data_IF_022826789894
#
_entry.id   IF_022826789894
#
_cell.length_a   1.000
_cell.length_b   1.000
_cell.length_c   1.000
_cell.angle_alpha   90.00
_cell.angle_beta   90.00
_cell.angle_gamma   90.00
#
_symmetry.space_group_name_H-M   'P 1'
#
loop_
_entity.id
_entity.type
_entity.pdbx_description
1 polymer ?
#
# COMPACT_ATOMS: atom_id res chain seq x y z
N UNK A 1 21.33 27.20 -17.38
CA UNK A 1 21.81 26.65 -16.32
C UNK A 1 20.43 26.69 -15.59
N UNK A 2 19.31 26.13 -14.84
CA UNK A 2 18.12 26.12 -14.37
C UNK A 2 18.15 26.02 -12.69
N UNK A 3 18.10 26.96 -12.55
CA UNK A 3 18.16 27.37 -10.85
C UNK A 3 16.94 26.29 -10.23
N UNK A 4 17.86 24.93 -9.34
CA UNK A 4 17.35 24.46 -8.74
C UNK A 4 16.94 25.27 -7.85
N UNK A 5 15.61 25.51 -7.41
CA UNK A 5 14.68 26.25 -6.56
C UNK A 5 14.95 24.98 -5.34
N UNK A 6 16.00 25.63 -3.81
CA UNK A 6 16.22 25.11 -2.96
C UNK A 6 14.86 24.92 -2.08
N UNK A 7 14.55 23.66 -2.03
CA UNK A 7 13.62 23.62 -0.78
C UNK A 7 14.14 23.90 1.18
N UNK A 8 13.60 24.72 1.38
CA UNK A 8 14.24 25.62 2.59
C UNK A 8 14.37 24.81 3.61
N UNK A 9 14.18 23.27 3.99
CA UNK A 9 14.88 22.68 4.44
C UNK A 9 15.36 21.41 4.32
N UNK A 10 15.67 20.99 2.64
CA UNK A 10 16.68 20.24 2.30
C UNK A 10 16.46 18.52 2.21
N UNK A 11 14.72 18.35 2.44
CA UNK A 11 13.91 17.07 2.62
C UNK A 11 13.82 16.88 1.17
N UNK A 12 13.77 15.69 0.96
CA UNK A 12 13.29 15.15 -0.30
C UNK A 12 11.90 15.26 -0.23
N UNK A 13 11.11 15.00 -1.41
CA UNK A 13 9.74 14.62 -1.55
C UNK A 13 9.26 13.57 -1.27
N UNK A 14 9.81 12.81 -1.00
CA UNK A 14 9.32 11.07 -0.26
C UNK A 14 9.31 11.66 1.48
N UNK A 15 10.32 12.31 1.85
CA UNK A 15 10.46 12.65 2.81
C UNK A 15 8.96 13.49 3.88
N UNK A 16 8.85 14.35 2.55
CA UNK A 16 7.27 14.97 2.68
C UNK A 16 6.19 14.29 2.80
N UNK A 17 6.46 12.98 1.78
CA UNK A 17 4.92 12.24 1.67
C UNK A 17 4.69 11.21 2.64
N UNK A 18 5.91 10.83 3.41
CA UNK A 18 6.61 10.23 4.84
C UNK A 18 5.70 10.96 6.18
N UNK A 19 6.16 12.14 5.99
CA UNK A 19 5.77 13.32 7.08
C UNK A 19 3.73 13.32 6.74
N UNK A 20 3.21 13.27 5.80
CA UNK A 20 1.59 13.66 5.55
C UNK A 20 1.28 11.86 6.14
N UNK A 21 1.81 10.51 5.83
CA UNK A 21 1.56 9.53 6.19
C UNK A 21 1.72 9.93 7.67
N UNK A 22 2.97 9.79 8.06
CA UNK A 22 2.71 9.94 9.76
C UNK A 22 1.45 10.69 10.43
N UNK A 23 1.55 11.77 10.10
CA UNK A 23 0.36 12.58 10.64
C UNK A 23 -1.47 12.09 10.80
N UNK A 24 -1.35 10.88 10.12
CA UNK A 24 -2.55 10.12 9.94
C UNK A 24 -2.52 8.85 10.59
N UNK A 25 -1.48 8.61 10.80
CA UNK A 25 -1.20 7.09 11.76
C UNK A 25 -1.95 7.53 13.02
N UNK A 26 -2.56 6.36 13.63
CA UNK A 26 -3.04 6.08 14.78
C UNK A 26 -1.62 5.61 16.34
N UNK A 27 -1.39 5.94 17.04
CA UNK A 27 -0.17 6.62 17.72
C UNK A 27 -0.11 4.62 18.05
N UNK A 28 -0.88 4.32 18.42
CA UNK A 28 -1.40 2.34 18.52
C UNK A 28 -1.07 1.73 17.94
N UNK A 29 -0.92 2.03 16.77
CA UNK A 29 -0.57 1.23 15.20
C UNK A 29 1.08 1.25 14.86
N UNK A 30 1.16 2.85 14.91
CA UNK A 30 2.85 2.87 15.22
C UNK A 30 3.42 3.96 15.78
N UNK A 31 4.81 3.58 16.20
CA UNK A 31 5.54 4.83 17.07
C UNK A 31 5.70 5.83 16.83
N UNK A 32 5.57 6.58 15.28
CA UNK A 32 5.38 7.64 15.11
C UNK A 32 4.40 8.68 14.44
N UNK A 33 3.17 7.58 14.50
CA UNK A 33 1.66 8.22 14.38
C UNK A 33 1.21 9.18 15.54
N UNK A 34 1.16 9.63 14.68
CA UNK A 34 0.40 11.71 15.49
C UNK A 34 -1.12 11.60 15.82
N UNK A 35 -2.55 10.86 15.24
CA UNK A 35 -3.30 10.61 16.05
C UNK A 35 -3.66 9.87 16.90
N UNK A 36 -4.56 10.31 17.61
CA UNK A 36 -5.27 9.55 18.59
C UNK A 36 -5.66 8.01 18.38
N UNK A 37 -5.29 6.95 19.37
CA UNK A 37 -6.09 6.14 19.31
C UNK A 37 -7.39 5.40 18.61
N UNK A 38 -7.18 4.92 17.39
CA UNK A 38 -8.77 4.58 17.03
C UNK A 38 -8.40 2.81 16.59
N UNK A 39 -9.20 2.34 17.79
CA UNK A 39 -9.40 0.71 17.92
C UNK A 39 -8.46 0.16 18.84
N UNK A 40 -8.82 -1.18 18.64
CA UNK A 40 -7.64 -2.29 19.33
C UNK A 40 -5.95 -2.02 18.68
N UNK A 41 -5.46 -2.54 20.03
CA UNK A 41 -3.95 -2.48 18.96
C UNK A 41 -4.14 -3.74 18.23
N UNK A 42 -2.62 -3.52 17.05
CA UNK A 42 -3.01 -5.16 16.32
C UNK A 42 -2.69 -6.44 17.05
N UNK A 43 -1.92 -6.50 18.36
CA UNK A 43 -1.94 -7.62 18.71
C UNK A 43 -3.33 -8.20 19.25
N UNK A 44 -4.49 -7.17 19.68
CA UNK A 44 -5.35 -7.74 19.80
C UNK A 44 -6.78 -7.77 19.23
N UNK A 45 -6.55 -7.83 17.83
CA UNK A 45 -6.89 -8.26 17.02
C UNK A 45 -7.77 -9.57 17.23
N UNK A 46 -8.86 -9.63 16.45
CA UNK A 46 -8.92 -10.92 16.20
C UNK A 46 -9.52 -11.76 14.77
N UNK A 47 -8.44 -11.72 13.92
CA UNK A 47 -8.74 -12.18 12.64
C UNK A 47 -9.74 -13.55 12.46
N UNK A 48 -10.21 -13.51 11.62
CA UNK A 48 -11.04 -14.92 10.68
C UNK A 48 -10.26 -15.41 9.45
N UNK A 49 -10.39 -16.72 8.91
CA UNK A 49 -9.70 -17.26 7.96
C UNK A 49 -10.51 -16.35 6.62
N UNK A 50 -11.55 -16.28 6.67
CA UNK A 50 -12.63 -15.71 5.54
C UNK A 50 -12.37 -14.48 5.65
N UNK A 51 -12.66 -13.44 6.70
CA UNK A 51 -11.88 -12.21 6.54
C UNK A 51 -10.58 -11.55 5.98
N UNK A 52 -9.43 -12.49 6.71
CA UNK A 52 -8.59 -12.26 5.67
C UNK A 52 -8.39 -13.10 4.55
N UNK A 53 -9.18 -13.86 4.19
CA UNK A 53 -9.01 -13.79 2.67
C UNK A 53 -9.62 -13.00 1.74
N UNK A 54 -10.93 -12.55 2.44
CA UNK A 54 -11.70 -11.30 1.78
C UNK A 54 -10.57 -10.06 1.44
N UNK A 55 -9.73 -10.06 2.56
CA UNK A 55 -8.12 -9.14 2.41
C UNK A 55 -7.62 -8.93 1.70
N UNK A 56 -7.00 -10.89 1.18
CA UNK A 56 -6.20 -10.77 0.16
C UNK A 56 -6.86 -10.48 -1.13
N UNK A 57 -7.67 -11.27 -1.74
CA UNK A 57 -8.40 -11.18 -2.70
C UNK A 57 -8.90 -9.60 -3.37
N UNK A 58 -9.36 -8.49 -2.24
CA UNK A 58 -9.06 -7.00 -2.43
C UNK A 58 -8.14 -6.45 -2.56
N UNK A 59 -7.35 -7.30 -1.86
CA UNK A 59 -5.76 -6.19 -1.76
C UNK A 59 -4.89 -6.52 -3.16
N UNK A 60 -5.23 -8.19 -3.66
CA UNK A 60 -4.63 -8.60 -5.44
C UNK A 60 -5.23 -7.70 -6.39
N UNK A 61 -7.21 -7.58 -6.52
CA UNK A 61 -7.23 -6.87 -7.20
C UNK A 61 -6.56 -5.04 -6.98
N UNK A 62 -6.52 -4.99 -6.26
CA UNK A 62 -5.81 -3.51 -6.46
C UNK A 62 -4.39 -3.18 -6.54
N UNK A 63 -3.29 -4.26 -6.07
CA UNK A 63 -2.15 -4.46 -6.80
C UNK A 63 -1.73 -4.58 -8.25
N UNK A 64 -2.97 -6.00 -8.98
CA UNK A 64 -3.36 -6.17 -10.57
C UNK A 64 -3.57 -4.73 -11.09
N UNK A 65 -4.35 -4.06 -10.41
CA UNK A 65 -4.36 -2.73 -10.89
C UNK A 65 -3.56 -1.31 -11.00
N UNK A 66 -3.15 -1.40 -9.80
CA UNK A 66 -1.74 -1.00 -9.97
C UNK A 66 -0.28 -0.91 -11.23
N UNK A 67 -0.41 -2.41 -10.68
CA UNK A 67 0.48 -2.83 -11.89
C UNK A 67 0.42 -2.97 -13.16
N UNK A 68 -1.16 -3.24 -13.45
CA UNK A 68 -1.56 -2.83 -14.86
C UNK A 68 -1.36 -1.71 -15.47
N UNK A 69 -1.36 -0.53 -14.65
CA UNK A 69 -1.46 0.40 -14.81
C UNK A 69 0.08 1.62 -15.51
N UNK A 70 1.06 1.14 -14.41
CA UNK A 70 2.16 1.14 -14.36
C UNK A 70 2.82 0.26 -15.68
N UNK A 71 2.24 -0.74 -15.98
CA UNK A 71 3.04 -1.40 -17.53
C UNK A 71 2.41 -0.30 -19.16
N UNK A 72 0.80 0.04 -19.18
CA UNK A 72 0.50 0.68 -19.77
C UNK A 72 0.72 1.81 -20.18
N UNK A 73 0.77 2.70 -18.92
CA UNK A 73 1.29 4.05 -19.27
C UNK A 73 2.17 4.55 -19.13
N UNK A 74 2.86 5.56 -19.92
CA UNK A 74 4.42 5.96 -20.56
C UNK A 74 4.42 6.26 -19.52
N UNK A 75 4.01 6.95 -18.58
CA UNK A 75 4.22 8.39 -17.37
C UNK A 75 4.97 7.33 -16.28
N UNK A 76 4.33 6.18 -15.95
CA UNK A 76 4.66 5.53 -15.09
C UNK A 76 5.99 4.36 -15.18
N UNK A 77 6.43 4.34 -16.48
CA UNK A 77 7.62 3.53 -16.97
C UNK A 77 8.52 3.11 -15.93
N UNK A 78 9.32 4.21 -15.11
CA UNK A 78 10.36 4.00 -13.91
C UNK A 78 9.76 2.91 -13.10
N UNK A 79 8.82 3.13 -12.66
CA UNK A 79 8.16 2.19 -11.59
C UNK A 79 8.24 0.82 -12.01
N UNK A 80 7.79 0.33 -13.00
CA UNK A 80 8.19 -1.04 -13.82
C UNK A 80 8.62 -1.67 -13.09
N UNK A 81 8.90 -3.21 -12.87
CA UNK A 81 10.06 -4.33 -12.38
C UNK A 81 10.12 -3.78 -11.41
N UNK A 82 10.08 -2.97 -9.90
CA UNK A 82 10.31 -2.38 -9.15
C UNK A 82 11.16 -3.43 -8.27
N UNK A 83 10.35 -4.48 -8.40
CA UNK A 83 10.46 -5.47 -7.16
C UNK A 83 9.80 -5.76 -5.97
N UNK A 84 8.79 -4.56 -5.85
CA UNK A 84 7.80 -4.51 -4.92
C UNK A 84 6.55 -4.89 -5.62
N UNK A 85 6.32 -5.34 -6.63
CA UNK A 85 5.05 -6.22 -6.90
C UNK A 85 4.70 -7.09 -6.06
N UNK A 86 3.14 -7.39 -6.04
CA UNK A 86 2.45 -8.33 -4.74
C UNK A 86 1.57 -8.96 -5.95
N UNK A 87 1.08 -8.94 -7.07
CA UNK A 87 0.31 -9.88 -7.54
C UNK A 87 0.09 -11.19 -7.96
N UNK A 88 1.45 -11.58 -8.20
CA UNK A 88 1.95 -12.69 -8.15
C UNK A 88 2.32 -13.38 -6.77
N UNK A 89 2.85 -12.87 -5.83
CA UNK A 89 2.78 -13.23 -4.67
C UNK A 89 1.71 -13.78 -3.93
N UNK A 90 0.68 -12.52 -3.97
CA UNK A 90 -1.01 -12.97 -3.66
C UNK A 90 -1.60 -13.48 -4.44
N UNK A 91 -1.68 -14.46 -5.78
CA UNK A 91 -1.66 -15.31 -6.57
C UNK A 91 -1.50 -16.44 -5.97
N UNK A 92 0.36 -16.70 -5.56
CA UNK A 92 0.40 -18.15 -4.78
C UNK A 92 0.06 -18.21 -3.38
N UNK A 93 -0.34 -16.99 -2.94
CA UNK A 93 -0.55 -17.66 -1.44
C UNK A 93 -2.41 -17.84 -1.31
N UNK A 94 -2.97 -17.31 -2.32
CA UNK A 94 -4.78 -17.25 -3.03
C UNK A 94 -4.54 -18.99 -3.16
N UNK A 95 -3.96 -19.68 -3.74
CA UNK A 95 -3.87 -20.97 -4.75
C UNK A 95 -3.10 -22.19 -3.43
N UNK A 96 -2.66 -21.53 -2.35
CA UNK A 96 -2.43 -22.24 -1.35
C UNK A 96 -3.32 -22.38 -0.68
N UNK A 97 -4.37 -21.73 -0.35
CA UNK A 97 -5.82 -21.50 0.51
C UNK A 97 -6.52 -22.58 -0.43
N UNK A 98 -6.57 -22.76 -1.80
CA UNK A 98 -7.33 -23.33 -2.45
C UNK A 98 -6.92 -24.93 -2.27
N UNK A 99 -5.47 -25.37 -2.01
CA UNK A 99 -5.28 -26.32 -1.55
C UNK A 99 -5.52 -26.91 -0.04
N UNK A 100 -5.84 -25.78 0.56
CA UNK A 100 -6.25 -26.24 2.37
C UNK A 100 -7.88 -25.86 2.20
N UNK A 101 -8.35 -26.54 0.97
CA UNK A 101 -9.91 -26.56 0.49
C UNK A 101 -10.66 -25.44 1.21
N UNK A 102 -10.39 -24.00 0.94
CA UNK A 102 -10.75 -22.67 1.39
C UNK A 102 -11.69 -22.10 0.20
N UNK A 103 -12.85 -21.68 0.36
CA UNK A 103 -13.38 -21.34 -0.75
C UNK A 103 -12.88 -19.70 -1.37
N UNK A 104 -12.10 -19.33 -2.38
CA UNK A 104 -11.60 -18.00 -2.42
C UNK A 104 -12.83 -17.12 -2.99
N UNK A 105 -12.51 -15.93 -1.91
CA UNK A 105 -14.42 -15.26 -2.54
C UNK A 105 -13.87 -14.42 -3.82
N UNK A 106 -15.11 -13.96 -4.32
CA UNK A 106 -15.23 -12.90 -5.18
C UNK A 106 -14.28 -11.68 -4.68
N UNK A 107 -13.73 -10.52 -5.42
CA UNK A 107 -13.14 -8.86 -5.11
C UNK A 107 -15.07 -8.34 -4.77
N UNK A 108 -14.63 -7.77 -2.98
CA UNK A 108 -15.51 -7.36 -2.41
C UNK A 108 -15.45 -5.31 -2.93
N UNK A 109 -16.92 -4.61 -2.71
CA UNK A 109 -17.11 -3.12 -3.22
C UNK A 109 -15.87 -2.76 -2.64
N UNK A 110 -15.10 -3.26 -1.58
CA UNK A 110 -14.14 -1.88 -1.06
C UNK A 110 -12.77 -2.54 -1.87
N UNK A 111 -12.59 -3.24 -2.19
CA UNK A 111 -11.15 -3.73 -3.55
C UNK A 111 -11.77 -3.04 -4.66
N UNK A 112 -13.32 -3.39 -5.23
CA UNK A 112 -13.26 -2.63 -6.37
C UNK A 112 -13.44 -1.00 -6.53
N UNK A 113 -14.15 -0.57 -5.50
CA UNK A 113 -14.30 1.33 -5.74
C UNK A 113 -12.56 1.73 -5.39
N UNK A 114 -11.37 0.74 -4.77
CA UNK A 114 -10.25 1.55 -4.72
C UNK A 114 -9.81 1.57 -5.83
N UNK A 115 -9.87 0.34 -6.79
CA UNK A 115 -9.04 -0.22 -8.22
C UNK A 115 -9.50 0.88 -9.06
N UNK A 116 -11.31 1.27 -9.10
CA UNK A 116 -11.74 2.03 -9.90
C UNK A 116 -11.06 3.22 -9.63
N UNK A 117 -11.28 3.50 -8.51
CA UNK A 117 -10.45 4.86 -8.47
C UNK A 117 -9.10 5.57 -9.22
N UNK A 118 -8.40 4.31 -9.05
CA UNK A 118 -7.00 4.27 -9.52
C UNK A 118 -6.80 4.31 -10.90
N UNK A 119 -7.62 3.59 -11.45
CA UNK A 119 -7.84 3.66 -12.93
C UNK A 119 -8.60 5.29 -13.38
N UNK A 120 -9.28 5.94 -12.29
CA UNK A 120 -9.98 7.25 -12.75
C UNK A 120 -8.84 8.27 -12.84
N UNK A 121 -7.43 8.25 -11.63
CA UNK A 121 -7.02 9.32 -11.24
C UNK A 121 -5.81 8.70 -12.19
N UNK A 122 -5.06 7.84 -12.87
CA UNK A 122 -4.04 7.17 -13.38
C UNK A 122 -3.63 8.13 -14.53
N UNK A 123 -4.78 8.52 -15.73
CA UNK A 123 -4.53 9.38 -16.42
C UNK A 123 -4.94 10.89 -16.33
N UNK A 124 -5.74 11.33 -15.23
CA UNK A 124 -6.15 12.40 -15.16
C UNK A 124 -5.32 13.28 -13.62
N UNK A 125 -4.72 12.52 -13.41
CA UNK A 125 -4.22 12.78 -12.00
C UNK A 125 -3.18 12.60 -11.66
N UNK A 126 -1.90 12.58 -12.25
CA UNK A 126 -0.99 11.55 -12.01
C UNK A 126 -0.09 11.57 -10.98
N UNK A 127 -0.16 12.81 -10.10
CA UNK A 127 0.17 13.10 -8.49
C UNK A 127 -0.70 12.49 -7.62
N UNK A 128 -1.91 12.34 -7.67
CA UNK A 128 -3.10 11.48 -6.45
C UNK A 128 -2.21 10.24 -6.89
N UNK A 129 -2.35 9.41 -8.76
CA UNK A 129 -2.20 7.73 -8.71
C UNK A 129 -0.61 7.67 -7.71
N UNK A 130 0.60 8.84 -7.99
CA UNK A 130 1.92 8.52 -6.83
C UNK A 130 1.71 8.24 -5.78
N UNK A 131 0.64 9.26 -5.09
CA UNK A 131 0.53 9.57 -3.65
C UNK A 131 -0.06 7.82 -3.11
N UNK A 132 -1.14 7.82 -3.69
CA UNK A 132 -1.55 5.82 -3.79
C UNK A 132 -0.61 4.56 -3.86
N UNK A 133 -0.09 5.22 -4.70
CA UNK A 133 1.24 4.16 -5.02
C UNK A 133 1.93 4.05 -3.97
N UNK A 134 2.69 5.56 -3.49
CA UNK A 134 3.52 5.00 -2.30
C UNK A 134 2.62 4.95 -1.06
N UNK A 135 1.53 5.19 -0.67
CA UNK A 135 1.33 5.12 0.42
C UNK A 135 0.73 3.33 0.76
N UNK A 136 0.33 3.12 -0.48
CA UNK A 136 0.17 1.40 -0.13
C UNK A 136 1.36 0.34 -0.48
N UNK A 137 2.35 1.01 -1.02
CA UNK A 137 3.22 -0.35 -1.30
C UNK A 137 4.24 0.08 -0.08
N UNK A 138 4.25 1.11 0.55
CA UNK A 138 5.19 1.30 1.53
C UNK A 138 4.28 1.24 3.22
N UNK A 139 3.31 1.12 2.94
CA UNK A 139 2.38 1.05 4.24
C UNK A 139 2.35 -0.94 4.46
N UNK A 140 2.59 -1.64 3.07
CA UNK A 140 2.58 -2.74 3.05
C UNK A 140 3.95 -3.78 3.33
N UNK A 141 5.03 -2.42 3.23
CA UNK A 141 6.76 -3.10 3.03
C UNK A 141 6.83 -3.19 5.15
N UNK A 142 6.17 -2.17 5.63
CA UNK A 142 6.26 -1.91 6.93
C UNK A 142 5.08 -2.07 7.88
N UNK A 143 4.14 -1.31 8.00
CA UNK A 143 2.73 -2.48 9.14
C UNK A 143 2.69 -3.31 8.49
N UNK A 144 2.06 -3.60 7.09
CA UNK A 144 1.68 -4.52 6.39
C UNK A 144 2.38 -5.55 7.05
N UNK A 145 3.68 -5.80 7.03
CA UNK A 145 4.62 -7.43 7.82
C UNK A 145 4.13 -7.27 9.14
N UNK A 146 3.81 -6.48 10.27
CA UNK A 146 3.70 -6.50 11.41
C UNK A 146 2.37 -7.29 11.79
N UNK A 147 1.55 -6.73 10.52
CA UNK A 147 -0.03 -7.22 11.03
C UNK A 147 -0.29 -8.83 9.88
N UNK A 148 0.49 -9.05 9.12
CA UNK A 148 0.92 -10.52 8.44
C UNK A 148 1.17 -11.58 9.41
N UNK A 149 2.27 -11.02 10.18
CA UNK A 149 3.13 -12.06 11.07
C UNK A 149 1.59 -12.04 11.97
N UNK A 150 1.30 -11.13 12.35
CA UNK A 150 -0.13 -11.47 13.67
C UNK A 150 -0.82 -12.47 13.49
N UNK A 151 -1.26 -11.61 12.33
CA UNK A 151 -2.42 -13.08 11.25
C UNK A 151 -2.56 -14.07 11.20
N UNK A 152 -0.86 -14.27 10.48
CA UNK A 152 -0.53 -16.00 10.42
C UNK A 152 0.29 -16.75 11.64
N UNK A 153 0.55 -15.76 12.92
CA UNK A 153 0.10 -16.36 14.06
C UNK A 153 -0.95 -16.92 14.75
N UNK A 154 -1.86 -16.47 14.85
CA UNK A 154 -3.60 -16.41 15.16
C UNK A 154 -4.08 -17.46 13.91
N UNK A 155 -4.09 -17.15 13.11
CA UNK A 155 -5.17 -18.63 12.17
C UNK A 155 -4.60 -19.54 11.02
N UNK A 156 -3.20 -19.14 11.05
CA UNK A 156 -2.58 -19.94 10.19
C UNK A 156 -1.34 -21.17 10.37
N UNK A 157 -1.00 -20.94 11.33
CA UNK A 157 -0.17 -22.30 12.39
C UNK A 157 1.76 -21.16 11.83
N UNK A 158 1.78 -19.93 11.81
CA UNK A 158 3.01 -19.26 11.74
C UNK A 158 3.33 -19.54 10.03
N UNK A 159 2.49 -19.52 9.12
CA UNK A 159 2.39 -19.99 8.07
C UNK A 159 3.39 -18.50 7.04
N UNK A 160 4.50 -18.44 7.09
CA UNK A 160 5.24 -17.22 6.48
C UNK A 160 4.01 -17.25 4.44
N UNK A 161 3.59 -16.23 4.31
CA UNK A 161 2.64 -15.64 3.10
C UNK A 161 3.45 -15.42 1.90
N UNK A 162 3.59 -15.43 0.96
CA UNK A 162 4.57 -14.64 -0.16
C UNK A 162 4.58 -13.67 -0.10
N UNK A 163 2.92 -12.90 -0.01
CA UNK A 163 2.61 -11.50 0.19
C UNK A 163 3.59 -10.78 1.32
N UNK A 164 4.09 -11.42 1.84
CA UNK A 164 5.23 -10.63 3.02
C UNK A 164 6.68 -11.04 2.66
N UNK A 165 6.62 -12.19 1.53
CA UNK A 165 8.53 -12.45 0.94
C UNK A 165 8.87 -11.19 -0.20
N UNK A 166 10.17 -11.10 -0.22
CA UNK A 166 10.63 -10.06 -1.23
C UNK A 166 11.73 -11.18 -1.68
N UNK A 167 11.77 -11.22 -3.20
CA UNK A 167 12.98 -11.30 -4.27
C UNK A 167 14.27 -10.17 -4.05
N UNK A 168 14.85 -10.22 -3.17
CA UNK A 168 16.30 -9.32 -3.09
C UNK A 168 16.17 -8.41 -1.18
N UNK A 169 16.82 -7.84 -1.17
CA UNK A 169 16.61 -7.11 0.22
C UNK A 169 15.73 -5.90 0.03
N UNK A 170 14.81 -6.34 0.74
CA UNK A 170 13.78 -5.21 0.77
C UNK A 170 14.07 -3.78 0.71
N UNK A 171 15.04 -3.54 1.51
CA UNK A 171 15.56 -1.82 2.14
C UNK A 171 16.23 -1.26 1.01
N UNK A 172 17.07 -2.32 -0.17
CA UNK A 172 17.48 -1.63 -1.29
C UNK A 172 16.54 -1.24 -1.92
N UNK A 173 15.39 -2.51 -2.89
CA UNK A 173 13.99 -2.41 -3.16
C UNK A 173 13.07 -0.87 -3.21
N UNK A 174 13.23 -0.95 -1.92
CA UNK A 174 12.23 0.14 -1.09
C UNK A 174 13.25 1.99 -1.48
N UNK A 175 14.48 1.79 -1.29
CA UNK A 175 15.38 2.87 -1.34
C UNK A 175 15.20 3.35 -3.51
N UNK A 176 15.70 2.44 -4.01
CA UNK A 176 15.15 2.27 -5.06
C UNK A 176 13.94 3.26 -6.02
N UNK A 177 13.18 2.55 -5.40
CA UNK A 177 11.82 3.54 -5.54
C UNK A 177 11.65 5.30 -3.87
N UNK A 178 12.25 5.17 -3.74
CA UNK A 178 12.29 6.55 -3.17
C UNK A 178 12.98 7.61 -4.30
N UNK A 179 14.68 6.72 -4.70
CA UNK A 179 15.36 7.08 -5.62
C UNK A 179 14.19 8.15 -6.65
N UNK A 180 13.61 6.98 -7.46
CA UNK A 180 12.87 7.31 -8.57
C UNK A 180 12.06 8.20 -7.96
N UNK A 181 10.67 8.16 -6.77
CA UNK A 181 9.92 8.83 -6.82
C UNK A 181 10.04 10.47 -6.64
N UNK A 182 11.19 10.83 -5.85
CA UNK A 182 12.17 12.06 -6.00
C UNK A 182 12.67 12.83 -7.24
N UNK A 183 13.02 11.71 -7.78
CA UNK A 183 13.32 12.13 -9.40
C UNK A 183 12.01 12.46 -10.19
N UNK A 184 11.12 11.62 -10.28
CA UNK A 184 9.91 12.33 -10.76
C UNK A 184 9.06 13.38 -10.44
N UNK A 185 9.00 13.76 -9.07
CA UNK A 185 8.60 14.91 -8.17
C UNK A 185 9.80 16.17 -8.53
N UNK A 186 11.02 16.39 -8.64
CA UNK A 186 12.08 17.28 -9.33
C UNK A 186 11.34 18.43 -10.41
N UNK A 187 10.51 17.33 -11.14
CA UNK A 187 9.66 18.17 -12.07
C UNK A 187 8.36 18.49 -12.00
N UNK A 188 8.19 18.50 -10.79
CA UNK A 188 6.64 19.14 -9.99
C UNK A 188 6.85 19.97 -9.89
N UNK A 189 5.96 21.09 -9.77
CA UNK A 189 5.70 22.06 -9.48
C UNK A 189 5.26 22.20 -7.74
N UNK A 190 5.22 23.24 -6.85
CA UNK A 190 5.14 23.11 -5.38
C UNK A 190 3.12 22.72 -5.04
N UNK A 191 2.29 23.19 -6.23
CA UNK A 191 0.95 22.75 -6.35
C UNK A 191 0.62 21.58 -6.73
N UNK A 192 1.80 20.74 -8.01
CA UNK A 192 1.65 19.48 -7.79
C UNK A 192 2.08 18.56 -6.58
N UNK A 193 3.22 19.00 -6.08
CA UNK A 193 3.57 18.08 -5.11
C UNK A 193 2.21 18.33 -3.76
N UNK A 194 2.18 19.74 -3.46
CA UNK A 194 1.14 19.88 -2.59
C UNK A 194 -0.47 18.97 -2.72
N UNK A 195 -0.93 18.97 -3.79
CA UNK A 195 -1.93 18.35 -4.52
C UNK A 195 -1.45 16.25 -4.07
N UNK A 196 -0.27 15.93 -4.38
CA UNK A 196 0.35 14.94 -3.98
C UNK A 196 0.21 14.54 -2.51
N UNK A 197 0.08 15.52 -1.82
CA UNK A 197 0.21 15.30 -0.21
C UNK A 197 -1.09 15.51 0.39
N UNK A 198 -2.02 16.27 -0.37
CA UNK A 198 -3.13 15.96 0.02
C UNK A 198 -4.08 15.25 -0.04
N UNK A 199 -3.52 14.26 -1.37
CA UNK A 199 -4.59 13.18 -1.90
C UNK A 199 -4.17 12.16 -0.77
N UNK A 200 -3.39 12.13 0.27
CA UNK A 200 -2.54 10.90 1.41
C UNK A 200 -3.98 10.43 2.18
N UNK A 201 -5.14 11.50 2.44
CA UNK A 201 -6.24 10.89 3.15
C UNK A 201 -6.95 10.20 2.49
N UNK A 202 -7.13 10.30 1.22
CA UNK A 202 -8.13 9.02 0.22
C UNK A 202 -7.45 8.44 0.27
N UNK A 203 -6.06 7.83 0.23
CA UNK A 203 -5.64 6.73 0.15
C UNK A 203 -5.57 6.01 1.66
N UNK A 204 -5.47 6.91 2.52
CA UNK A 204 -5.94 5.51 3.53
C UNK A 204 -6.94 5.57 3.70
N UNK A 205 -8.15 5.90 3.65
CA UNK A 205 -9.63 5.60 3.90
C UNK A 205 -10.12 4.38 2.65
N UNK A 206 -9.12 4.32 1.64
CA UNK A 206 -9.58 2.74 0.87
C UNK A 206 -8.88 2.09 1.74
N UNK A 207 -7.27 1.85 2.09
CA UNK A 207 -6.30 0.96 2.65
C UNK A 207 -7.18 0.49 4.04
N UNK A 208 -7.58 1.83 4.58
CA UNK A 208 -8.30 1.44 6.20
C UNK A 208 -9.38 0.47 5.73
N UNK A 209 -10.24 0.71 4.66
CA UNK A 209 -11.84 -0.23 4.38
C UNK A 209 -10.90 -1.42 3.99
N UNK A 210 -10.41 -1.39 3.22
CA UNK A 210 -9.94 -3.03 3.20
C UNK A 210 -9.06 -3.91 3.98
N UNK A 211 -8.60 -3.14 5.12
CA UNK A 211 -8.13 -3.71 6.67
C UNK A 211 -9.04 -4.13 7.16
N UNK A 212 -9.87 -2.96 7.09
CA UNK A 212 -11.01 -3.27 8.16
C UNK A 212 -11.34 -5.18 8.19
N UNK A 213 -11.43 -5.89 6.83
CA UNK A 213 -11.65 -6.77 6.59
C UNK A 213 -11.06 -8.30 7.24
N UNK A 214 -9.86 -7.86 7.72
CA UNK A 214 -8.93 -8.44 8.60
C UNK A 214 -9.57 -8.85 9.97
N UNK A 215 -10.48 -7.82 10.25
CA UNK A 215 -10.94 -6.86 11.47
C UNK A 215 -12.52 -7.95 11.78
N UNK A 216 -12.90 -8.12 10.60
CA UNK A 216 -14.98 -8.13 11.17
C UNK A 216 -14.89 -10.02 11.29
N UNK A 217 -15.18 -9.91 12.15
CA UNK A 217 -16.15 -11.33 12.79
C UNK A 217 -16.94 -11.68 11.23
N UNK A 218 -16.75 -12.55 10.32
CA UNK A 218 -17.93 -13.28 9.58
C UNK A 218 -19.38 -13.09 10.93
N UNK A 219 -19.88 -12.88 9.86
CA UNK A 219 -21.38 -12.77 11.08
C UNK A 219 -21.92 -14.61 10.65
#
# INVERSE_FOLDING_TARGET
MSERKHDPQGLSFVDEMRAASMKLHPKNLTKEGEKEPEGPAVSEWEPSVSGFLQFLVDSKLVYDTFEAIIREVAYYVEFRNSGLERSEKLAKDLEWFKDQKRTIPEPSDRGHSHARYLEQISDKNPQAFICHFYNVYFAHSSGGRIIGRMVSAKILDNKELEFYKWDGVLSQLLQNVRDKLNKLASGWSRDEKDHCLEETEISFKYSKEILRLIQSRAG
#
